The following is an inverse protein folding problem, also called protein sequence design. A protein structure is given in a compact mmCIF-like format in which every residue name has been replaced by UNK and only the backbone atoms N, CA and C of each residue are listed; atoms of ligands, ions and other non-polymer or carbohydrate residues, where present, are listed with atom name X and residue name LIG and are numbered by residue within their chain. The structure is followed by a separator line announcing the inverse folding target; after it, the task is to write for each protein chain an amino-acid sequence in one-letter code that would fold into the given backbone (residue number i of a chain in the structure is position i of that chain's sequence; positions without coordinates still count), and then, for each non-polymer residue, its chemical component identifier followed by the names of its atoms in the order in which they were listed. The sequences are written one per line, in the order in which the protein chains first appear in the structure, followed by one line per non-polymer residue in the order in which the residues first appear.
data_IF_561494527142
#
_entry.id   IF_561494527142
#
_cell.length_a   1.000
_cell.length_b   1.000
_cell.length_c   1.000
_cell.angle_alpha   90.00
_cell.angle_beta   90.00
_cell.angle_gamma   90.00
#
_symmetry.space_group_name_H-M   'P 1'
#
loop_
_entity.id
_entity.type
_entity.pdbx_description
1 polymer ?
#
# COMPACT_ATOMS: atom_id res chain seq x y z
N UNK A 1 -0.05 -44.37 -35.07
CA UNK A 1 0.50 -42.69 -35.74
C UNK A 1 0.36 -41.58 -34.58
N UNK A 2 1.52 -41.01 -34.68
CA UNK A 2 1.97 -39.89 -33.13
C UNK A 2 1.43 -38.63 -33.88
N UNK A 3 0.57 -38.12 -33.26
CA UNK A 3 0.22 -36.22 -33.44
C UNK A 3 1.01 -35.70 -32.89
N UNK A 4 2.05 -35.29 -33.40
CA UNK A 4 2.64 -34.15 -32.87
C UNK A 4 1.96 -32.60 -33.26
N UNK A 5 1.54 -32.33 -32.03
CA UNK A 5 1.07 -30.50 -32.20
C UNK A 5 1.98 -30.08 -32.74
N UNK A 6 1.39 -29.50 -33.59
CA UNK A 6 1.98 -28.09 -33.64
C UNK A 6 1.71 -26.95 -33.11
N UNK A 7 3.02 -26.53 -32.64
CA UNK A 7 3.60 -25.60 -31.68
C UNK A 7 3.38 -23.96 -32.74
N UNK A 8 2.17 -23.38 -31.84
CA UNK A 8 1.87 -22.24 -32.93
C UNK A 8 3.21 -20.99 -32.60
N UNK A 9 3.83 -20.65 -33.77
CA UNK A 9 4.96 -19.66 -33.56
C UNK A 9 4.74 -18.32 -32.84
N UNK A 10 4.88 -18.18 -31.55
CA UNK A 10 5.27 -16.89 -30.79
C UNK A 10 5.34 -16.07 -31.76
N UNK A 11 4.54 -14.97 -32.22
CA UNK A 11 5.18 -13.44 -32.79
C UNK A 11 5.52 -12.42 -31.74
N UNK A 12 6.77 -12.31 -31.58
CA UNK A 12 7.62 -11.17 -30.08
C UNK A 12 7.46 -10.05 -31.18
N UNK A 13 7.08 -8.62 -30.37
CA UNK A 13 7.36 -7.43 -30.61
C UNK A 13 8.19 -6.66 -30.11
N UNK A 14 9.45 -6.61 -30.57
CA UNK A 14 10.08 -5.26 -29.33
C UNK A 14 10.12 -3.88 -29.66
N UNK A 15 9.25 -3.28 -29.11
CA UNK A 15 9.22 -2.05 -28.71
C UNK A 15 10.75 -1.13 -28.36
N UNK A 16 10.36 0.18 -28.57
CA UNK A 16 11.78 0.96 -28.00
C UNK A 16 11.59 1.07 -26.57
N UNK A 17 10.39 0.72 -26.06
CA UNK A 17 11.13 0.83 -24.39
C UNK A 17 11.11 -0.42 -24.35
N UNK A 18 11.61 -1.79 -24.71
CA UNK A 18 11.36 -2.92 -24.50
C UNK A 18 13.23 -3.44 -23.11
N UNK A 19 14.13 -1.92 -23.87
CA UNK A 19 15.30 -2.19 -23.13
C UNK A 19 14.90 -1.69 -21.30
N UNK A 20 14.21 -0.73 -21.33
CA UNK A 20 13.52 -0.37 -19.82
C UNK A 20 13.12 -1.33 -19.51
N UNK A 21 12.34 -2.09 -19.90
CA UNK A 21 11.30 -3.29 -19.43
C UNK A 21 11.80 -4.12 -18.79
N UNK A 22 12.93 -4.43 -19.98
CA UNK A 22 14.01 -5.63 -19.06
C UNK A 22 15.03 -5.34 -17.94
N UNK A 23 15.03 -4.02 -17.77
CA UNK A 23 15.74 -3.93 -16.72
C UNK A 23 15.12 -3.50 -15.33
N UNK A 24 13.97 -3.38 -15.50
CA UNK A 24 12.61 -3.27 -14.56
C UNK A 24 12.50 -4.52 -14.28
N UNK A 25 12.09 -5.49 -14.96
CA UNK A 25 12.45 -6.52 -14.74
C UNK A 25 13.28 -7.69 -14.06
N UNK A 26 14.25 -7.17 -14.20
CA UNK A 26 15.61 -7.49 -13.50
C UNK A 26 15.65 -7.22 -12.03
N UNK A 27 15.29 -5.73 -11.96
CA UNK A 27 15.26 -5.38 -10.64
C UNK A 27 14.26 -5.55 -9.84
N UNK A 28 13.24 -6.05 -10.65
CA UNK A 28 11.81 -6.57 -9.62
C UNK A 28 12.55 -8.03 -9.01
N UNK A 29 13.47 -8.90 -9.67
CA UNK A 29 13.90 -10.44 -8.58
C UNK A 29 14.64 -9.95 -8.01
N UNK A 30 15.49 -9.01 -7.82
CA UNK A 30 16.04 -8.76 -6.77
C UNK A 30 15.55 -8.67 -5.58
N UNK A 31 16.68 -9.48 -4.53
CA UNK A 31 15.92 -9.42 -2.99
C UNK A 31 15.35 -8.16 -2.44
N UNK A 32 16.02 -6.88 -2.76
CA UNK A 32 16.06 -5.79 -2.21
C UNK A 32 14.59 -5.01 -2.59
N UNK A 33 13.84 -5.26 -4.21
CA UNK A 33 13.01 -5.06 -4.41
C UNK A 33 11.42 -6.31 -3.48
N UNK A 34 11.88 -7.55 -3.24
CA UNK A 34 11.01 -8.76 -2.51
C UNK A 34 10.72 -7.87 -1.78
N UNK A 35 12.05 -7.68 -0.54
CA UNK A 35 11.73 -7.37 0.90
C UNK A 35 11.24 -5.64 0.81
N UNK A 36 11.43 -4.79 -0.11
CA UNK A 36 10.29 -3.73 -0.47
C UNK A 36 8.92 -3.77 -0.69
N UNK A 37 8.40 -4.48 -1.14
CA UNK A 37 7.85 -5.41 -1.66
C UNK A 37 6.81 -6.25 -0.58
N UNK A 38 7.42 -6.82 0.31
CA UNK A 38 6.45 -7.10 1.08
C UNK A 38 5.75 -5.95 1.96
N UNK A 39 6.28 -4.93 2.08
CA UNK A 39 6.25 -3.64 3.03
C UNK A 39 4.86 -2.91 2.07
N UNK A 40 4.38 -3.46 1.06
CA UNK A 40 3.21 -2.94 0.17
C UNK A 40 1.69 -3.66 1.15
N UNK A 41 1.87 -4.39 1.58
CA UNK A 41 0.60 -5.53 1.86
C UNK A 41 -0.08 -4.39 3.27
N UNK A 42 0.05 -4.15 3.82
CA UNK A 42 -0.25 -2.98 4.97
C UNK A 42 -0.52 -1.73 4.33
N UNK A 43 -0.02 -1.50 3.20
CA UNK A 43 -0.27 -0.18 3.04
C UNK A 43 -1.50 -0.17 1.85
N UNK A 44 -1.42 -1.53 1.18
CA UNK A 44 -2.72 -1.87 0.21
C UNK A 44 -3.95 -1.68 1.02
N UNK A 45 -3.63 -2.24 2.36
CA UNK A 45 -5.36 -2.35 3.30
C UNK A 45 -6.00 -1.00 3.55
N UNK A 46 -4.79 -0.32 3.81
CA UNK A 46 -5.42 1.07 3.74
C UNK A 46 -5.45 2.01 3.01
N UNK A 47 -5.03 1.68 1.62
CA UNK A 47 -5.34 2.18 0.82
C UNK A 47 -7.40 1.99 0.19
N UNK A 48 -7.02 0.59 0.26
CA UNK A 48 -8.31 -0.12 -0.07
C UNK A 48 -9.66 0.67 1.27
N UNK A 49 -9.23 0.56 2.67
CA UNK A 49 -10.17 1.83 3.19
C UNK A 49 -10.19 2.93 2.89
N UNK A 50 -9.12 3.60 2.72
CA UNK A 50 -9.89 4.85 1.89
C UNK A 50 -10.78 5.24 0.86
N UNK A 51 -10.41 4.14 -0.09
CA UNK A 51 -11.17 3.97 -1.65
C UNK A 51 -12.75 4.06 -1.25
N UNK A 52 -12.76 2.90 0.04
CA UNK A 52 -13.93 2.55 0.15
C UNK A 52 -15.07 3.28 0.69
N UNK A 53 -14.27 3.67 1.92
CA UNK A 53 -15.48 4.16 3.45
C UNK A 53 -14.96 5.60 3.30
N UNK A 54 -14.14 6.57 2.96
CA UNK A 54 -13.52 8.03 2.67
C UNK A 54 -13.40 8.77 1.39
N UNK A 55 -14.54 7.85 -0.15
CA UNK A 55 -14.75 8.57 -1.03
C UNK A 55 -13.00 8.68 -1.92
N UNK A 56 -12.27 8.41 -1.38
CA UNK A 56 -10.95 7.96 -2.46
C UNK A 56 -11.01 7.50 -3.79
N UNK A 57 -11.92 6.76 -4.01
CA UNK A 57 -11.99 6.22 -5.15
C UNK A 57 -12.27 6.73 -6.39
N UNK A 58 -12.88 8.10 -6.49
CA UNK A 58 -13.01 9.13 -7.17
C UNK A 58 -12.25 10.67 -6.97
N UNK A 59 -12.04 10.98 -7.52
CA UNK A 59 -11.40 12.48 -7.59
C UNK A 59 -12.53 13.32 -7.94
N UNK A 60 -12.73 14.65 -6.64
CA UNK A 60 -14.08 15.60 -7.03
C UNK A 60 -12.75 16.57 -7.60
N UNK A 61 -13.87 16.94 -8.41
CA UNK A 61 -12.55 17.96 -9.84
C UNK A 61 -11.44 17.89 -10.22
N UNK A 62 -10.88 18.36 -11.04
CA UNK A 62 -9.90 18.20 -12.00
C UNK A 62 -8.62 18.39 -11.70
N UNK A 63 -7.46 17.56 -12.44
CA UNK A 63 -6.23 17.64 -11.50
C UNK A 63 -5.41 17.19 -10.92
N UNK A 64 -4.37 17.28 -10.35
CA UNK A 64 -3.64 16.51 -9.80
C UNK A 64 -3.88 17.16 -8.24
N UNK A 65 -3.87 18.65 -8.14
CA UNK A 65 -3.97 19.07 -7.04
C UNK A 65 -5.33 18.98 -6.30
N UNK A 66 -6.63 18.55 -6.75
CA UNK A 66 -7.77 18.32 -6.52
C UNK A 66 -7.69 17.17 -5.59
N UNK A 67 -7.19 16.30 -6.36
CA UNK A 67 -7.13 14.60 -5.69
C UNK A 67 -5.53 14.61 -4.65
N UNK A 68 -5.17 15.40 -4.54
CA UNK A 68 -4.02 15.77 -3.38
C UNK A 68 -4.84 16.25 -2.34
N UNK A 69 -5.57 17.31 -2.33
CA UNK A 69 -6.74 17.90 -0.89
C UNK A 69 -7.29 17.13 -0.61
N UNK A 70 -8.51 16.18 -1.49
CA UNK A 70 -9.02 15.33 -1.38
C UNK A 70 -8.62 14.06 -0.30
N UNK A 71 -7.36 13.68 -1.01
CA UNK A 71 -6.68 12.69 0.01
C UNK A 71 -6.07 12.91 1.43
N UNK A 72 -5.28 14.39 1.25
CA UNK A 72 -4.97 15.18 2.84
C UNK A 72 -6.83 14.93 3.63
N UNK A 73 -7.07 16.20 3.17
CA UNK A 73 -8.83 15.87 4.08
C UNK A 73 -8.92 14.57 4.44
N UNK A 74 -9.05 13.83 3.53
CA UNK A 74 -9.88 12.00 3.75
C UNK A 74 -9.02 11.89 5.17
N UNK A 75 -7.23 11.67 4.69
CA UNK A 75 -6.17 11.45 5.79
C UNK A 75 -6.05 11.91 7.33
N UNK A 76 -6.44 13.13 7.53
CA UNK A 76 -6.56 13.95 8.52
C UNK A 76 -7.51 13.30 9.68
N UNK A 77 -8.64 13.16 9.50
CA UNK A 77 -9.38 12.57 10.51
C UNK A 77 -9.47 10.97 11.09
N UNK A 78 -9.24 10.56 10.19
CA UNK A 78 -8.45 8.67 10.09
C UNK A 78 -6.92 8.78 11.10
N UNK A 79 -6.34 9.13 10.64
CA UNK A 79 -4.84 9.55 11.06
C UNK A 79 -4.97 10.30 12.79
N UNK A 80 -5.52 11.33 13.30
CA UNK A 80 -6.34 12.21 14.33
C UNK A 80 -6.65 10.83 15.49
N UNK A 81 -8.02 9.87 15.19
CA UNK A 81 -8.05 9.13 15.89
C UNK A 81 -7.25 7.95 16.06
N UNK A 82 -6.24 7.53 14.89
CA UNK A 82 -5.31 6.57 15.48
C UNK A 82 -4.55 6.72 16.38
N UNK A 83 -4.05 8.01 16.82
CA UNK A 83 -3.34 8.80 17.58
C UNK A 83 -3.93 8.73 18.77
N UNK A 84 -5.13 8.89 18.84
CA UNK A 84 -6.25 8.91 20.12
C UNK A 84 -5.89 8.04 20.99
N UNK A 85 -6.23 6.95 19.98
CA UNK A 85 -6.80 5.77 20.52
C UNK A 85 -5.35 5.26 21.42
N UNK A 86 -3.57 5.19 20.63
CA UNK A 86 -2.48 5.38 21.01
C UNK A 86 -2.64 5.86 22.08
N UNK A 87 -2.03 7.22 22.02
CA UNK A 87 -2.56 7.71 23.32
C UNK A 87 -3.21 7.48 24.28
N UNK A 88 -4.95 7.12 24.39
CA UNK A 88 -5.29 6.89 25.19
C UNK A 88 -4.94 5.24 25.74
N UNK A 89 -4.56 4.23 24.88
CA UNK A 89 -3.77 2.95 25.51
C UNK A 89 -2.58 2.99 26.38
N UNK A 90 -1.84 4.08 25.63
CA UNK A 90 -0.32 4.37 26.90
C UNK A 90 -0.92 4.75 27.91
N UNK A 91 -1.56 5.78 28.03
CA UNK A 91 -2.31 6.46 29.33
C UNK A 91 -2.79 4.89 30.86
N UNK A 92 -3.65 4.33 29.58
CA UNK A 92 -4.44 3.04 30.39
C UNK A 92 -2.71 2.30 30.80
N UNK A 93 -2.09 1.72 30.17
CA UNK A 93 -0.31 0.87 30.62
C UNK A 93 -0.09 1.79 31.70
N UNK A 94 -0.28 3.28 31.66
CA UNK A 94 1.08 3.73 32.64
C UNK A 94 0.30 3.81 33.51
N UNK A 95 -1.28 3.77 34.03
CA UNK A 95 -2.11 3.89 35.23
C UNK A 95 -1.84 2.85 35.64
N UNK A 96 -2.12 1.76 34.86
CA UNK A 96 -2.33 -0.21 35.54
C UNK A 96 -0.43 -0.08 36.01
N UNK A 97 0.46 0.25 35.30
CA UNK A 97 1.81 0.31 35.95
C UNK A 97 1.84 0.34 36.99
N UNK A 98 1.25 1.97 37.42
CA UNK A 98 1.22 2.85 38.83
C UNK A 98 0.50 1.70 39.89
N UNK A 99 -0.49 1.46 39.28
CA UNK A 99 -1.48 0.91 40.46
C UNK A 99 -0.73 -0.63 40.77
N UNK A 100 -0.52 -1.03 39.94
CA UNK A 100 0.83 -2.55 40.34
C UNK A 100 1.93 -2.30 41.59
N UNK A 101 2.30 -0.80 41.39
CA UNK A 101 3.81 -0.28 41.99
C UNK A 101 3.59 0.45 43.02
N UNK A 102 2.04 0.59 43.25
CA UNK A 102 1.51 0.86 44.70
C UNK A 102 1.94 0.40 46.04
N UNK A 103 2.20 0.83 46.98
CA UNK A 103 2.34 0.21 48.06
C UNK A 103 1.19 -0.23 49.32
N UNK A 104 0.14 -0.06 48.70
CA UNK A 104 -1.03 -0.08 49.04
C UNK A 104 -1.85 -1.80 49.05
#
# INVERSE_FOLDING_TARGET
MTNAKKSARKMLFVCLNTYDYYEISQYQKSEEFKEKHKKRAPIEGKTAEFKRFHGLSRTRGYGLSSGTIQSKLAASPVNIKRIAAIATSLLVIIWLQYEKSSPY
#
